data_IF_660126698062
#
_entry.id   IF_660126698062
#
_cell.length_a   1.000
_cell.length_b   1.000
_cell.length_c   1.000
_cell.angle_alpha   90.00
_cell.angle_beta   90.00
_cell.angle_gamma   90.00
#
_symmetry.space_group_name_H-M   'P 1'
#
loop_
_entity.id
_entity.type
_entity.pdbx_description
1 polymer ?
#
# COMPACT_ATOMS: atom_id res chain seq x y z
N UNK A 1 1.69 -0.46 -0.01
CA UNK A 1 2.39 0.09 1.09
C UNK A 1 3.80 0.15 0.30
N UNK A 2 4.38 0.93 -0.49
CA UNK A 2 5.09 0.75 -1.19
C UNK A 2 7.03 1.24 -0.29
N UNK A 3 7.66 0.51 0.56
CA UNK A 3 8.61 0.57 1.06
C UNK A 3 10.21 0.42 0.13
N UNK A 4 10.93 0.37 1.09
CA UNK A 4 12.64 -0.02 0.46
C UNK A 4 12.91 -1.24 0.75
N UNK A 5 12.76 -1.96 0.90
CA UNK A 5 12.78 -3.39 1.20
C UNK A 5 11.66 -4.29 0.77
N UNK A 6 10.22 -4.03 1.03
CA UNK A 6 9.36 -4.44 1.26
C UNK A 6 7.96 -3.65 0.46
N UNK A 7 6.82 -4.49 -0.28
CA UNK A 7 5.66 -3.72 -1.08
C UNK A 7 4.54 -4.81 -0.11
N UNK A 8 3.90 -4.38 0.96
CA UNK A 8 2.63 -4.18 1.09
C UNK A 8 1.80 -4.58 0.19
N UNK A 9 0.66 -5.08 0.32
CA UNK A 9 -0.44 -5.40 -0.95
C UNK A 9 -1.43 -5.37 0.10
N UNK A 10 -3.07 -4.72 -0.05
CA UNK A 10 -3.85 -4.98 0.47
C UNK A 10 -5.40 -5.31 -0.81
N UNK A 11 -6.33 -5.85 -0.45
CA UNK A 11 -7.20 -5.81 -1.06
C UNK A 11 -8.90 -5.43 -0.64
N UNK A 12 -9.98 -4.90 -1.78
CA UNK A 12 -10.72 -4.40 -0.91
C UNK A 12 -11.76 -5.73 -1.36
N UNK A 13 -13.23 -5.62 -0.58
CA UNK A 13 -13.84 -6.43 -0.79
C UNK A 13 -14.80 -5.86 -2.43
N UNK A 14 -15.96 -6.61 -3.07
CA UNK A 14 -16.61 -6.52 -4.08
C UNK A 14 -16.92 -5.29 -4.02
N UNK A 15 -17.63 -5.03 -2.62
CA UNK A 15 -18.46 -3.41 -2.62
C UNK A 15 -17.71 -2.62 -2.44
N UNK A 16 -16.26 -2.32 -2.47
CA UNK A 16 -15.37 -1.34 -1.80
C UNK A 16 -15.54 -0.63 -0.63
N UNK A 17 -16.07 -1.40 0.60
CA UNK A 17 -16.02 -1.16 1.86
C UNK A 17 -15.00 -1.34 2.88
N UNK A 18 -14.45 -2.80 2.94
CA UNK A 18 -13.51 -3.38 3.73
C UNK A 18 -12.06 -3.30 2.91
N UNK A 19 -11.04 -2.75 3.36
CA UNK A 19 -9.42 -3.36 2.88
C UNK A 19 -8.96 -4.67 3.83
N UNK A 20 -8.58 -4.98 2.83
CA UNK A 20 -7.74 -6.56 3.63
C UNK A 20 -6.80 -6.65 3.37
N UNK A 21 -5.67 -6.95 4.15
CA UNK A 21 -3.89 -7.29 3.86
C UNK A 21 -4.43 -8.50 3.49
N UNK A 22 -3.29 -8.50 1.94
CA UNK A 22 -3.40 -9.73 0.85
C UNK A 22 -1.62 -10.29 1.61
N UNK A 23 -0.87 -9.47 0.92
CA UNK A 23 0.51 -10.32 1.01
C UNK A 23 1.28 -8.68 1.30
N UNK A 24 2.73 -9.30 1.40
CA UNK A 24 4.20 -8.92 1.04
C UNK A 24 4.72 -9.49 0.48
N UNK A 25 5.39 -8.47 -0.63
CA UNK A 25 6.32 -8.97 -1.26
C UNK A 25 7.54 -8.25 -0.92
N UNK A 26 8.59 -8.96 -1.10
CA UNK A 26 10.08 -9.01 -0.55
C UNK A 26 10.33 -8.72 -2.05
N UNK A 27 11.11 -6.99 -2.04
CA UNK A 27 11.71 -6.51 -2.95
C UNK A 27 13.03 -6.82 -3.49
N UNK A 28 12.91 -7.18 -4.69
CA UNK A 28 14.53 -7.45 -6.02
C UNK A 28 14.18 -6.31 -6.72
N UNK A 29 14.72 -6.61 -7.65
CA UNK A 29 14.73 -5.10 -9.15
C UNK A 29 13.42 -5.02 -9.23
N UNK A 30 13.16 -3.64 -9.46
CA UNK A 30 12.27 -3.01 -9.72
C UNK A 30 11.11 -3.86 -10.87
N UNK A 31 11.38 -3.91 -12.05
CA UNK A 31 10.93 -4.60 -12.47
C UNK A 31 10.02 -6.27 -11.88
N UNK A 32 10.90 -6.77 -11.52
CA UNK A 32 10.25 -7.76 -11.23
C UNK A 32 9.33 -7.78 -9.91
N UNK A 33 9.49 -7.01 -9.53
CA UNK A 33 8.41 -6.14 -8.48
C UNK A 33 7.27 -5.73 -9.05
N UNK A 34 7.67 -4.87 -9.75
CA UNK A 34 5.81 -4.76 -11.16
C UNK A 34 5.71 -5.51 -12.05
N UNK A 35 6.37 -7.05 -12.33
CA UNK A 35 5.82 -8.17 -12.74
C UNK A 35 4.95 -9.01 -11.60
N UNK A 36 5.20 -8.39 -10.52
CA UNK A 36 4.15 -9.81 -9.44
C UNK A 36 3.00 -8.55 -8.84
N UNK A 37 3.51 -7.57 -8.93
CA UNK A 37 2.58 -6.58 -9.05
C UNK A 37 0.98 -6.65 -10.12
N UNK A 38 1.58 -6.64 -11.31
CA UNK A 38 0.73 -6.72 -12.40
C UNK A 38 -0.24 -8.16 -12.58
N UNK A 39 0.77 -9.65 -12.04
CA UNK A 39 -0.31 -11.10 -11.86
C UNK A 39 -0.41 -10.49 -10.76
N UNK A 40 -1.04 -10.23 -9.90
CA UNK A 40 -2.05 -9.84 -8.74
C UNK A 40 -3.24 -8.91 -9.49
N UNK A 41 -2.83 -7.96 -9.93
CA UNK A 41 -3.58 -6.98 -10.59
C UNK A 41 -4.68 -7.96 -11.66
N UNK A 42 -3.90 -8.70 -12.63
CA UNK A 42 -4.62 -9.81 -13.65
C UNK A 42 -5.50 -10.78 -12.56
N UNK A 43 -4.75 -11.40 -11.53
CA UNK A 43 -5.60 -12.80 -11.07
C UNK A 43 -6.86 -11.85 -10.19
N UNK A 44 -6.91 -10.83 -9.68
CA UNK A 44 -7.68 -10.63 -8.65
C UNK A 44 -8.78 -9.71 -9.64
N UNK A 45 -8.24 -9.29 -10.47
CA UNK A 45 -9.26 -8.31 -11.83
C UNK A 45 -9.26 -6.88 -10.93
N UNK A 46 -8.17 -6.42 -10.88
CA UNK A 46 -8.05 -5.26 -10.08
C UNK A 46 -8.42 -3.99 -11.49
N UNK A 47 -8.82 -3.30 -10.77
CA UNK A 47 -9.25 -2.02 -11.53
C UNK A 47 -8.44 -0.68 -11.06
N UNK A 48 -8.59 -0.72 -9.94
CA UNK A 48 -8.13 0.93 -9.52
C UNK A 48 -6.93 0.42 -8.22
N UNK A 49 -5.56 1.01 -8.55
CA UNK A 49 -4.51 0.92 -7.45
C UNK A 49 -4.62 2.13 -6.62
N UNK A 50 -4.21 1.70 -5.14
CA UNK A 50 -4.36 2.76 -4.47
C UNK A 50 -3.00 2.68 -3.56
N UNK A 51 -2.32 3.73 -3.70
CA UNK A 51 -0.37 3.93 -3.46
C UNK A 51 -0.47 4.76 -2.36
N UNK A 52 -0.23 4.50 -1.20
CA UNK A 52 -0.22 5.54 -0.13
C UNK A 52 1.27 6.41 -0.72
N UNK A 53 1.57 7.55 -0.09
CA UNK A 53 2.51 9.05 -0.57
C UNK A 53 2.42 9.58 0.12
N UNK A 54 3.77 9.08 1.01
CA UNK A 54 4.16 9.86 2.61
C UNK A 54 4.79 11.19 2.07
N UNK A 55 4.04 11.96 2.92
CA UNK A 55 4.65 13.44 3.22
C UNK A 55 4.67 14.10 4.53
N UNK A 56 5.74 14.71 4.08
CA UNK A 56 6.17 15.34 5.73
C UNK A 56 5.53 16.03 6.35
N UNK A 57 5.30 16.42 7.07
CA UNK A 57 4.42 17.38 8.14
C UNK A 57 4.03 18.71 7.51
N UNK A 58 4.89 19.49 7.36
CA UNK A 58 4.38 20.42 6.37
C UNK A 58 3.91 20.63 4.67
N UNK A 59 3.50 19.30 4.34
CA UNK A 59 2.75 18.76 3.31
C UNK A 59 3.66 18.68 2.66
N UNK A 60 5.65 19.05 2.12
CA UNK A 60 6.02 19.11 1.18
C UNK A 60 6.65 17.70 0.99
N UNK A 61 6.40 17.00 -0.33
CA UNK A 61 7.42 15.62 -0.67
C UNK A 61 8.70 15.30 -0.45
N UNK A 62 8.86 14.56 0.41
CA UNK A 62 10.74 14.16 0.77
C UNK A 62 10.95 13.08 -0.09
N UNK A 63 12.42 13.04 0.04
CA UNK A 63 13.08 11.76 -0.84
C UNK A 63 12.28 10.22 -1.04
N UNK A 64 11.33 10.13 0.51
CA UNK A 64 10.03 8.80 0.18
C UNK A 64 9.55 8.82 -0.78
N UNK A 65 8.85 9.93 -1.33
CA UNK A 65 7.73 10.25 -1.75
C UNK A 65 8.05 10.13 -3.23
N UNK A 66 9.02 10.82 -3.01
CA UNK A 66 9.93 10.88 -5.42
C UNK A 66 10.02 9.06 -5.22
N UNK A 67 10.44 8.92 -4.23
CA UNK A 67 10.60 7.18 -4.98
C UNK A 67 8.96 6.43 -5.00
N UNK A 68 8.70 6.90 -4.21
CA UNK A 68 7.35 6.40 -4.75
C UNK A 68 6.05 6.78 -6.05
N UNK A 69 6.41 7.84 -6.31
CA UNK A 69 6.69 8.70 -7.83
C UNK A 69 6.76 8.17 -8.96
N UNK A 70 8.41 7.75 -8.20
CA UNK A 70 9.69 7.52 -10.00
C UNK A 70 8.73 5.49 -10.09
N UNK A 71 7.86 5.05 -8.66
CA UNK A 71 7.68 3.33 -9.36
C UNK A 71 6.51 3.63 -9.74
N UNK A 72 5.53 4.40 -9.39
CA UNK A 72 4.10 4.39 -10.19
C UNK A 72 4.56 4.70 -11.48
N UNK A 73 5.43 5.61 -12.09
CA UNK A 73 5.49 6.20 -13.61
C UNK A 73 6.35 4.80 -13.96
N UNK A 74 6.77 3.81 -13.60
CA UNK A 74 7.29 3.00 -14.26
C UNK A 74 6.01 1.98 -14.09
N UNK A 75 5.39 1.86 -13.36
CA UNK A 75 4.33 0.42 -13.13
C UNK A 75 3.46 1.19 -13.86
N UNK A 76 2.84 2.43 -14.34
CA UNK A 76 2.24 2.93 -15.50
C UNK A 76 2.82 2.39 -16.68
N UNK A 77 3.86 2.31 -17.02
CA UNK A 77 4.07 1.61 -18.20
C UNK A 77 3.58 -0.35 -18.48
N UNK A 78 3.29 -0.94 -17.72
CA UNK A 78 3.39 -1.94 -17.29
C UNK A 78 1.59 -2.19 -17.57
N UNK A 79 0.96 -1.29 -17.02
CA UNK A 79 -0.72 -1.35 -16.96
C UNK A 79 -1.14 0.46 -17.11
N UNK A 80 -2.23 -0.32 -17.64
CA UNK A 80 -3.52 0.52 -18.17
C UNK A 80 -4.48 1.27 -16.80
N UNK A 81 -4.35 0.37 -15.93
CA UNK A 81 -5.51 0.68 -14.37
C UNK A 81 -4.84 1.91 -13.61
N UNK A 82 -6.38 2.34 -13.55
CA UNK A 82 -5.90 3.72 -12.80
C UNK A 82 -5.03 3.85 -11.59
N UNK A 83 -4.15 4.50 -11.47
CA UNK A 83 -3.31 4.65 -10.19
C UNK A 83 -3.61 6.36 -9.22
N UNK A 84 -3.81 5.59 -8.14
CA UNK A 84 -4.42 6.86 -7.30
C UNK A 84 -3.75 7.18 -6.22
N UNK A 85 -3.07 8.21 -5.48
CA UNK A 85 -2.25 8.58 -4.11
C UNK A 85 -3.19 8.94 -3.13
N UNK A 86 -2.84 8.28 -1.86
CA UNK A 86 -3.44 8.68 -0.76
C UNK A 86 -2.35 8.72 0.23
N UNK A 87 -2.77 9.73 1.16
CA UNK A 87 -1.85 10.02 2.43
C UNK A 87 -1.72 9.31 3.21
N UNK A 88 -0.30 8.77 3.34
CA UNK A 88 0.30 7.63 4.56
C UNK A 88 0.35 8.11 5.62
N UNK A 89 0.59 9.72 5.77
CA UNK A 89 0.79 10.02 7.49
C UNK A 89 0.26 9.43 8.60
N UNK A 90 1.14 8.94 9.31
CA UNK A 90 0.47 8.13 10.86
C UNK A 90 0.14 6.83 10.63
N UNK A 91 -0.12 6.14 8.97
CA UNK A 91 -0.57 4.68 8.93
C UNK A 91 0.42 3.67 9.48
N UNK A 92 1.77 3.87 9.55
CA UNK A 92 2.43 2.48 10.38
C UNK A 92 2.41 2.79 12.02
N UNK A 93 1.73 3.89 12.76
CA UNK A 93 1.92 3.96 13.77
C UNK A 93 0.62 3.24 14.19
N UNK A 94 -0.09 3.65 13.28
CA UNK A 94 -1.56 2.56 13.54
C UNK A 94 -1.55 1.00 13.39
N UNK A 95 -0.76 1.25 12.21
CA UNK A 95 -0.63 -0.34 12.12
C UNK A 95 0.36 -1.26 13.22
N UNK A 96 1.13 -0.45 14.36
CA UNK A 96 1.63 -0.81 15.10
C UNK A 96 0.87 -1.01 16.23
N UNK A 97 -0.03 -0.10 16.69
CA UNK A 97 -0.98 0.04 17.56
C UNK A 97 -1.96 -1.54 17.29
N UNK A 98 -2.74 -1.57 15.99
CA UNK A 98 -3.11 -2.58 15.62
C UNK A 98 -2.71 -4.12 16.81
N UNK A 99 -1.25 -4.04 15.95
CA UNK A 99 -0.84 -5.42 16.23
C UNK A 99 -0.49 -5.81 17.98
N UNK A 100 -0.15 -4.36 18.49
CA UNK A 100 -0.17 -4.73 19.84
C UNK A 100 -1.40 -4.98 20.75
N UNK A 101 -2.28 -4.49 20.15
CA UNK A 101 -3.99 -5.09 20.64
C UNK A 101 -4.08 -6.22 20.62
N UNK A 102 -3.47 -7.25 19.21
CA UNK A 102 -3.77 -8.36 18.97
C UNK A 102 -2.83 -9.35 19.62
N UNK A 103 -1.67 -8.35 20.43
CA UNK A 103 -0.88 -9.24 21.18
C UNK A 103 0.22 -9.70 20.29
N UNK A 104 0.37 -9.44 19.20
CA UNK A 104 1.43 -9.82 18.25
C UNK A 104 2.94 -9.72 18.89
N UNK A 105 3.83 -10.62 18.68
CA UNK A 105 5.21 -10.06 19.70
C UNK A 105 5.95 -9.60 18.50
N UNK A 106 6.77 -8.98 18.76
CA UNK A 106 7.77 -7.57 17.91
C UNK A 106 8.46 -8.35 17.07
N UNK A 107 8.75 -9.75 17.39
CA UNK A 107 9.43 -10.17 15.74
C UNK A 107 8.49 -10.78 14.71
N UNK A 108 7.07 -11.19 15.58
CA UNK A 108 6.24 -11.30 14.52
C UNK A 108 5.41 -9.69 13.71
N UNK A 109 5.45 -8.80 14.87
CA UNK A 109 4.94 -7.85 13.82
C UNK A 109 5.87 -6.94 12.39
N UNK A 110 6.89 -7.03 12.64
CA UNK A 110 7.65 -7.06 11.06
C UNK A 110 7.09 -7.81 10.15
N UNK A 111 6.86 -8.64 10.00
CA UNK A 111 5.93 -9.40 9.50
C UNK A 111 4.92 -9.35 8.92
N UNK A 112 4.04 -8.44 9.17
CA UNK A 112 2.67 -7.89 9.24
C UNK A 112 2.55 -6.69 9.14
N UNK A 113 3.41 -5.43 9.65
CA UNK A 113 3.00 -4.79 9.42
C UNK A 113 2.88 -3.47 8.13
N UNK A 114 3.77 -4.26 7.44
CA UNK A 114 3.54 -3.70 5.36
C UNK A 114 2.30 -4.05 5.24
N UNK A 115 2.02 -4.94 5.07
CA UNK A 115 0.45 -5.43 4.34
C UNK A 115 -0.42 -4.65 5.44
N UNK A 116 -0.83 -4.99 6.30
CA UNK A 116 -1.51 -4.13 7.34
C UNK A 116 -1.35 -2.42 7.71
N UNK A 117 -0.14 -2.12 6.82
CA UNK A 117 0.01 -0.41 6.72
C UNK A 117 -0.51 -0.59 5.07
N UNK A 118 -0.52 -0.84 4.49
CA UNK A 118 -1.39 -1.51 3.07
C UNK A 118 -2.76 -1.39 3.19
N UNK A 119 -3.41 -2.51 4.59
CA UNK A 119 -4.71 -1.99 4.33
C UNK A 119 -5.65 -0.85 5.08
N UNK A 120 -4.42 -0.23 6.29
CA UNK A 120 -5.16 1.19 6.44
C UNK A 120 -4.69 2.15 5.15
N UNK A 121 -4.38 2.47 4.24
CA UNK A 121 -4.06 3.20 3.37
C UNK A 121 -5.05 2.95 2.52
N UNK A 122 -5.56 1.54 2.15
CA UNK A 122 -6.80 1.69 1.23
C UNK A 122 -8.13 2.11 2.39
N UNK A 123 -8.10 1.07 3.02
CA UNK A 123 -9.53 1.67 3.83
C UNK A 123 -9.44 3.32 3.68
N UNK A 124 -8.73 3.72 4.52
CA UNK A 124 -8.57 5.63 4.72
C UNK A 124 -9.61 6.07 2.87
N UNK A 125 -8.48 5.38 1.93
CA UNK A 125 -9.36 5.74 0.74
C UNK A 125 -10.62 5.51 0.69
N UNK A 126 -11.42 4.09 0.88
CA UNK A 126 -12.46 3.85 0.98
C UNK A 126 -13.69 4.48 1.56
N UNK A 127 -12.96 4.79 2.52
CA UNK A 127 -14.32 5.71 3.88
C UNK A 127 -13.96 6.74 3.16
N UNK A 128 -13.22 7.71 2.47
CA UNK A 128 -13.27 9.23 2.21
C UNK A 128 -13.64 9.18 1.13
N UNK A 129 -13.86 8.19 -0.22
CA UNK A 129 -14.64 7.90 -1.72
C UNK A 129 -16.44 7.56 -0.92
N UNK A 130 -16.44 6.76 0.12
CA UNK A 130 -17.66 6.22 0.68
C UNK A 130 -18.71 7.31 1.36
N UNK A 131 -17.78 8.01 2.17
CA UNK A 131 -18.17 9.38 2.64
C UNK A 131 -18.21 10.64 2.31
N UNK A 132 -17.76 11.13 1.23
CA UNK A 132 -17.40 11.89 -0.33
C UNK A 132 -18.18 12.23 -1.21
#
# INVERSE_FOLDING_TARGET
>A
DLGDKTIGVALSDPFFITAQAYVTINRKKTSLDIKKLTEIIDEKEVNLIVIGLPKNMNNTLGPQAMKVISFVDLLKKSTDIEIKYQDERMTTIQSDQVLMDMNVNLKDRKKYVDKIAASFILQTYLDGRNNG
#
